data_IF_535976201850
#
_entry.id   IF_535976201850
#
_cell.length_a   1.000
_cell.length_b   1.000
_cell.length_c   1.000
_cell.angle_alpha   90.00
_cell.angle_beta   90.00
_cell.angle_gamma   90.00
#
_symmetry.space_group_name_H-M   'P 1'
#
loop_
_entity.id
_entity.type
_entity.pdbx_description
1 polymer ?
#
# COMPACT_ATOMS: atom_id res chain seq x y z
N UNK A 1 -6.42 10.57 -16.51
CA UNK A 1 -5.74 10.75 -15.00
C UNK A 1 -4.88 9.62 -15.05
N UNK A 2 -4.13 10.10 -13.78
CA UNK A 2 -2.84 9.02 -13.83
C UNK A 2 -3.27 7.71 -13.15
N UNK A 3 -2.80 6.77 -13.38
CA UNK A 3 -3.02 5.44 -12.66
C UNK A 3 -2.13 4.98 -11.96
N UNK A 4 -2.67 4.90 -10.54
CA UNK A 4 -1.60 4.01 -10.05
C UNK A 4 -1.10 2.85 -10.03
N UNK A 5 -0.49 2.24 -9.54
CA UNK A 5 0.70 1.10 -9.25
C UNK A 5 0.91 1.13 -7.70
N UNK A 6 0.30 -0.46 -7.27
CA UNK A 6 0.66 -1.06 -6.14
C UNK A 6 1.90 -2.17 -6.14
N UNK A 7 2.87 -1.63 -5.40
CA UNK A 7 4.09 -2.45 -5.04
C UNK A 7 3.77 -3.18 -3.86
N UNK A 8 4.90 -4.55 -3.28
CA UNK A 8 4.63 -5.01 -2.52
C UNK A 8 5.99 -5.33 -2.05
N UNK A 9 6.21 -4.92 -0.57
CA UNK A 9 7.63 -5.59 -0.12
C UNK A 9 7.63 -5.99 0.80
N UNK A 10 8.20 -7.24 1.66
CA UNK A 10 8.69 -8.04 0.55
C UNK A 10 7.49 -8.52 -0.48
N UNK A 11 7.77 -9.10 -1.66
CA UNK A 11 7.07 -9.25 -2.88
C UNK A 11 7.00 -11.19 -2.77
N UNK A 12 7.72 -11.54 -1.97
CA UNK A 12 7.47 -13.08 -1.59
C UNK A 12 6.57 -13.79 -1.03
N UNK A 13 7.03 -14.66 -0.38
CA UNK A 13 6.00 -15.69 0.72
C UNK A 13 6.38 -14.61 2.31
N UNK A 14 5.29 -14.14 2.85
CA UNK A 14 5.19 -13.45 3.92
C UNK A 14 4.46 -14.44 5.08
N UNK A 15 5.03 -14.52 5.84
CA UNK A 15 4.88 -15.64 7.37
C UNK A 15 3.91 -14.58 8.38
N UNK A 16 3.48 -14.89 9.08
CA UNK A 16 2.88 -14.14 9.63
C UNK A 16 3.57 -13.89 11.24
N UNK A 17 3.11 -12.81 11.85
CA UNK A 17 4.39 -11.57 12.43
C UNK A 17 5.33 -10.89 11.92
N UNK A 18 5.42 -11.01 10.51
CA UNK A 18 6.34 -10.59 9.45
C UNK A 18 5.73 -8.76 9.58
N UNK A 19 6.59 -7.81 8.43
CA UNK A 19 6.55 -6.91 8.41
C UNK A 19 6.70 -6.57 6.47
N UNK A 20 5.30 -6.46 6.54
CA UNK A 20 5.02 -5.99 4.80
C UNK A 20 4.77 -4.24 5.12
N UNK A 21 4.88 -3.97 3.34
CA UNK A 21 4.90 -2.60 3.22
C UNK A 21 4.65 -2.39 1.92
N UNK A 22 3.12 -2.07 1.71
CA UNK A 22 3.07 -1.18 0.56
C UNK A 22 3.19 -0.21 -0.08
N UNK A 23 3.66 0.53 -1.50
CA UNK A 23 4.12 1.34 -1.59
C UNK A 23 3.07 1.65 -3.27
N UNK A 24 2.39 2.53 -3.26
CA UNK A 24 1.48 3.18 -4.17
C UNK A 24 2.36 4.60 -5.34
N UNK A 25 3.00 4.01 -6.43
CA UNK A 25 3.61 4.85 -7.11
C UNK A 25 2.30 5.49 -8.25
N UNK A 26 2.56 6.73 -8.60
CA UNK A 26 1.59 7.52 -9.59
C UNK A 26 1.88 8.09 -10.13
N UNK A 27 2.50 7.57 -11.71
CA UNK A 27 3.24 8.25 -12.95
C UNK A 27 2.47 9.98 -12.70
N UNK A 28 2.80 10.35 -13.00
CA UNK A 28 2.75 11.86 -13.28
C UNK A 28 3.46 12.72 -13.36
N UNK A 29 3.96 13.63 -14.09
CA UNK A 29 4.73 14.72 -14.36
C UNK A 29 4.25 16.09 -13.83
N UNK A 30 5.41 15.92 -12.65
CA UNK A 30 5.27 17.75 -12.17
C UNK A 30 4.20 17.48 -10.77
N UNK A 31 3.50 16.58 -10.88
CA UNK A 31 2.87 16.24 -9.28
C UNK A 31 3.16 15.30 -8.44
N UNK A 32 3.79 15.83 -7.33
CA UNK A 32 4.40 15.18 -5.89
C UNK A 32 3.64 15.03 -4.90
N UNK A 33 2.23 15.75 -4.56
CA UNK A 33 1.49 15.85 -3.33
C UNK A 33 0.29 15.17 -3.96
N UNK A 34 0.40 13.78 -3.47
CA UNK A 34 -0.58 12.56 -3.69
C UNK A 34 -1.50 12.76 -2.24
N UNK A 35 -2.75 12.69 -2.50
CA UNK A 35 -3.15 11.87 -1.26
C UNK A 35 -3.74 10.36 -1.47
N UNK A 36 -3.11 9.45 -0.27
CA UNK A 36 -3.15 7.94 -0.82
C UNK A 36 -4.37 7.43 0.17
N UNK A 37 -5.56 6.72 -0.55
CA UNK A 37 -6.30 5.91 0.25
C UNK A 37 -5.80 4.38 -0.34
N UNK A 38 -6.24 3.91 1.01
CA UNK A 38 -5.75 2.48 1.17
C UNK A 38 -7.63 1.74 1.25
N UNK A 39 -7.25 0.48 0.34
CA UNK A 39 -8.41 -0.36 0.75
C UNK A 39 -7.91 -1.73 0.80
N UNK A 40 -8.96 -2.60 1.79
CA UNK A 40 -8.73 -3.83 2.09
C UNK A 40 -10.14 -4.94 1.74
N UNK A 41 -10.08 -5.83 1.30
CA UNK A 41 -11.25 -6.17 0.30
C UNK A 41 -12.05 -5.56 0.21
N UNK A 42 -12.52 -4.90 -0.84
CA UNK A 42 -13.18 -3.33 -1.13
C UNK A 42 -13.76 -1.99 0.21
N UNK A 43 -12.82 -2.35 1.44
CA UNK A 43 -13.42 -1.77 2.05
C UNK A 43 -12.38 -1.01 2.66
N UNK A 44 -12.91 0.39 3.24
CA UNK A 44 -11.81 1.54 3.19
C UNK A 44 -10.77 0.96 4.23
N UNK A 45 -10.11 1.37 4.12
CA UNK A 45 -8.84 0.79 5.33
C UNK A 45 -8.21 2.10 6.04
N UNK A 46 -7.29 2.68 5.56
CA UNK A 46 -6.75 4.12 5.64
C UNK A 46 -6.62 4.90 4.36
N UNK A 47 -6.46 6.62 5.19
CA UNK A 47 -5.67 7.37 4.33
C UNK A 47 -4.56 7.80 4.98
N UNK A 48 -3.83 8.44 3.92
CA UNK A 48 -2.18 8.51 4.40
C UNK A 48 -1.78 10.07 3.12
N UNK A 49 -1.38 10.99 3.32
CA UNK A 49 -0.08 11.79 2.59
C UNK A 49 1.02 11.24 2.53
N UNK A 50 1.43 9.98 2.20
CA UNK A 50 2.76 9.04 2.73
C UNK A 50 2.09 7.95 1.29
N UNK A 51 2.89 7.65 0.21
CA UNK A 51 2.83 6.78 -1.00
C UNK A 51 2.95 5.36 -0.27
N UNK A 52 3.27 5.22 1.09
CA UNK A 52 3.60 3.58 1.33
C UNK A 52 2.45 3.75 2.74
N UNK A 53 2.46 2.34 2.88
CA UNK A 53 1.42 1.81 4.06
C UNK A 53 2.82 0.44 4.54
N UNK A 54 2.75 0.26 5.91
CA UNK A 54 3.58 -0.66 6.36
C UNK A 54 1.98 -1.17 7.33
N UNK A 55 2.25 -2.71 7.32
CA UNK A 55 1.16 -3.69 8.23
C UNK A 55 2.32 -4.47 9.41
N UNK A 56 2.69 -4.06 10.24
CA UNK A 56 3.41 -4.76 11.52
C UNK A 56 2.70 -5.47 11.65
N UNK A 57 3.06 -6.67 11.46
CA UNK A 57 2.81 -8.10 12.33
C UNK A 57 1.39 -8.64 11.85
N UNK A 58 2.16 -9.00 10.17
CA UNK A 58 0.97 -9.58 9.35
C UNK A 58 0.10 -11.25 10.13
N UNK A 59 -1.13 -11.46 9.67
CA UNK A 59 -1.63 -12.63 10.02
C UNK A 59 -2.75 -12.56 8.67
N UNK A 60 -3.31 -14.43 8.81
CA UNK A 60 -3.94 -14.41 8.32
C UNK A 60 -5.12 -13.86 7.34
N UNK A 61 -6.08 -12.61 7.95
CA UNK A 61 -7.02 -11.84 7.44
C UNK A 61 -6.06 -10.77 6.83
N UNK A 62 -4.97 -10.72 6.15
CA UNK A 62 -4.45 -9.71 5.77
C UNK A 62 -3.53 -10.18 4.23
N UNK A 63 -4.59 -12.07 4.32
CA UNK A 63 -3.73 -12.95 2.93
C UNK A 63 -5.07 -12.12 1.91
#
# INVERSE_FOLDING_TARGET
RPKPKVSIKPDQHVFRGETVTLRCDIDAEGITSWQYSWYKDNSYYAFSDKQERTFWSVNESDA
#
